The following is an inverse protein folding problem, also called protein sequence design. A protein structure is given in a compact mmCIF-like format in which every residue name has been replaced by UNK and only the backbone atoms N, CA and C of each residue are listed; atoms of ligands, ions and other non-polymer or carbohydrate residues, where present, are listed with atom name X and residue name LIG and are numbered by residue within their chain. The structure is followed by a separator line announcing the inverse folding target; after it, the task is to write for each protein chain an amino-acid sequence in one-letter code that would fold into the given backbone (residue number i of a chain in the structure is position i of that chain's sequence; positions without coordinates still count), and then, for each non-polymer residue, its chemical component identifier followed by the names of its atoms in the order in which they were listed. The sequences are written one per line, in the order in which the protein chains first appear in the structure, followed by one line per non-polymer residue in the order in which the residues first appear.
data_IF_397441007771
#
_entry.id   IF_397441007771
#
_cell.length_a   1.000
_cell.length_b   1.000
_cell.length_c   1.000
_cell.angle_alpha   90.00
_cell.angle_beta   90.00
_cell.angle_gamma   90.00
#
_symmetry.space_group_name_H-M   'P 1'
#
loop_
_entity.id
_entity.type
_entity.pdbx_description
1 polymer ?
#
# COMPACT_ATOMS: atom_id res chain seq x y z
N UNK A 1 26.33 54.34 29.42
CA UNK A 1 25.90 54.24 28.53
C UNK A 1 26.68 52.96 28.17
N UNK A 2 25.66 52.07 28.08
CA UNK A 2 26.58 50.57 28.17
C UNK A 2 25.10 49.67 26.66
N UNK A 3 25.96 49.44 25.60
CA UNK A 3 25.49 48.81 24.53
C UNK A 3 25.48 47.24 24.86
N UNK A 4 24.21 46.44 25.25
CA UNK A 4 24.20 45.05 25.02
C UNK A 4 24.33 44.51 23.58
N UNK A 5 25.06 43.90 23.39
CA UNK A 5 25.05 43.13 21.81
C UNK A 5 24.25 42.21 22.06
N UNK A 6 23.20 41.79 21.41
CA UNK A 6 22.60 40.01 21.16
C UNK A 6 22.57 39.61 20.47
N UNK A 7 23.54 38.70 20.75
CA UNK A 7 23.71 37.43 19.33
C UNK A 7 22.40 36.89 19.70
N UNK A 8 21.90 36.58 18.21
CA UNK A 8 20.74 35.81 17.93
C UNK A 8 21.55 34.81 17.05
N UNK A 9 21.24 33.19 18.05
CA UNK A 9 21.59 32.33 17.67
C UNK A 9 20.28 31.30 16.47
N UNK A 10 20.87 31.80 15.20
CA UNK A 10 19.99 31.33 14.13
C UNK A 10 20.48 29.73 14.33
N UNK A 11 19.36 29.06 14.59
CA UNK A 11 20.01 27.50 14.36
C UNK A 11 19.23 27.06 12.95
N UNK A 12 20.49 27.20 12.01
CA UNK A 12 19.80 26.23 11.14
C UNK A 12 19.58 24.93 11.14
N UNK A 13 18.54 24.42 11.20
CA UNK A 13 17.74 23.14 11.12
C UNK A 13 18.69 22.37 9.67
N UNK A 14 19.11 21.81 10.32
CA UNK A 14 19.65 20.64 9.07
C UNK A 14 18.32 19.94 8.51
N UNK A 15 17.37 20.14 7.17
CA UNK A 15 16.83 19.75 6.53
C UNK A 15 17.32 18.33 5.86
N UNK A 16 17.47 17.68 6.29
CA UNK A 16 18.39 16.00 6.41
C UNK A 16 17.13 15.41 5.07
N UNK A 17 17.95 15.82 3.74
CA UNK A 17 17.53 15.06 2.61
C UNK A 17 16.91 14.19 2.79
N UNK A 18 15.81 13.55 2.36
CA UNK A 18 15.21 11.97 2.91
C UNK A 18 16.12 11.66 1.43
N UNK A 19 17.04 10.37 2.04
CA UNK A 19 17.12 9.47 0.86
C UNK A 19 16.16 8.82 -0.04
N UNK A 20 16.09 8.70 -0.78
CA UNK A 20 14.94 8.18 -2.31
C UNK A 20 14.76 6.98 -1.49
N UNK A 21 14.24 6.55 -1.02
CA UNK A 21 14.25 4.63 -0.37
C UNK A 21 14.33 4.02 -1.77
N UNK A 22 15.42 3.12 -1.11
CA UNK A 22 16.09 2.21 -2.28
C UNK A 22 15.14 1.18 -2.68
N UNK A 23 14.39 0.88 -3.81
CA UNK A 23 13.63 -0.32 -4.21
C UNK A 23 14.48 -1.48 -3.71
N UNK A 24 13.78 -2.66 -3.41
CA UNK A 24 14.16 -3.85 -3.28
C UNK A 24 12.74 -5.39 -3.79
N UNK A 25 13.39 -5.76 -4.01
CA UNK A 25 12.49 -7.46 -4.93
C UNK A 25 12.90 -8.27 -3.43
N UNK A 26 11.66 -9.47 -3.38
CA UNK A 26 12.01 -10.52 -3.10
C UNK A 26 13.44 -11.81 -3.29
N UNK A 27 13.60 -12.35 -2.23
CA UNK A 27 14.40 -13.04 -2.69
C UNK A 27 14.03 -14.60 -3.47
N UNK A 28 12.42 -15.18 -3.37
CA UNK A 28 12.35 -16.19 -3.78
C UNK A 28 10.21 -15.43 -3.69
N UNK A 29 9.66 -16.28 -4.96
CA UNK A 29 8.55 -16.50 -4.68
C UNK A 29 7.28 -17.43 -4.37
N UNK A 30 6.43 -17.74 -4.34
CA UNK A 30 5.39 -19.07 -4.38
C UNK A 30 4.12 -18.52 -4.81
N UNK A 31 3.27 -19.50 -5.81
CA UNK A 31 2.19 -19.29 -6.16
C UNK A 31 1.12 -20.40 -6.25
N UNK A 32 -0.08 -20.00 -5.55
CA UNK A 32 -1.18 -21.06 -5.61
C UNK A 32 -1.18 -22.15 -7.08
N UNK A 33 -1.38 -20.83 -7.88
CA UNK A 33 -1.64 -21.17 -8.97
C UNK A 33 -1.07 -20.42 -10.60
N UNK A 34 -0.14 -21.25 -11.23
CA UNK A 34 0.58 -20.90 -12.43
C UNK A 34 0.51 -21.68 -13.59
N UNK A 35 0.29 -20.91 -15.09
CA UNK A 35 -0.30 -21.34 -16.16
C UNK A 35 1.07 -22.36 -16.56
N UNK A 36 2.13 -21.77 -16.81
CA UNK A 36 3.23 -22.78 -17.27
C UNK A 36 4.60 -21.82 -16.40
N UNK A 37 5.68 -22.87 -17.09
CA UNK A 37 7.16 -22.12 -16.64
C UNK A 37 7.23 -20.73 -17.39
N UNK A 38 6.80 -20.13 -18.26
CA UNK A 38 6.78 -18.95 -18.94
C UNK A 38 5.92 -17.74 -18.11
N UNK A 39 5.10 -18.12 -17.16
CA UNK A 39 4.04 -17.11 -16.80
C UNK A 39 4.05 -17.49 -15.14
N UNK A 40 5.44 -18.47 -14.74
CA UNK A 40 5.67 -18.35 -13.89
C UNK A 40 5.76 -17.21 -12.29
N UNK A 41 5.82 -17.25 -10.59
CA UNK A 41 6.00 -16.60 -10.35
C UNK A 41 6.96 -15.44 -10.39
N UNK A 42 8.35 -16.09 -10.55
CA UNK A 42 9.51 -15.66 -10.68
C UNK A 42 9.81 -14.53 -11.44
N UNK A 43 8.94 -14.41 -12.63
CA UNK A 43 9.04 -13.17 -13.67
C UNK A 43 7.99 -12.12 -13.03
N UNK A 44 7.87 -11.94 -12.11
CA UNK A 44 7.26 -10.55 -11.35
C UNK A 44 8.07 -10.12 -10.16
N UNK A 45 9.33 -10.65 -10.22
CA UNK A 45 10.53 -9.77 -9.34
C UNK A 45 11.85 -9.81 -9.81
N UNK A 46 12.05 -10.20 -11.13
CA UNK A 46 13.65 -10.20 -11.91
C UNK A 46 13.61 -9.17 -13.02
N UNK A 47 12.26 -8.34 -12.74
CA UNK A 47 12.81 -7.19 -13.71
C UNK A 47 12.63 -7.26 -15.19
N UNK A 48 12.32 -8.80 -15.94
CA UNK A 48 12.02 -9.05 -17.09
C UNK A 48 11.10 -7.80 -18.02
N UNK A 49 10.58 -7.53 -17.01
CA UNK A 49 9.72 -6.15 -18.47
C UNK A 49 9.76 -5.17 -17.98
N UNK A 50 11.03 -4.71 -17.17
CA UNK A 50 11.48 -3.22 -16.93
C UNK A 50 13.00 -2.90 -17.60
N UNK A 51 12.93 -1.63 -17.51
CA UNK A 51 14.17 -1.14 -17.78
C UNK A 51 15.39 -1.40 -17.18
N UNK A 52 16.51 -1.34 -17.10
CA UNK A 52 17.72 -2.08 -16.22
C UNK A 52 18.53 -0.97 -16.22
N UNK A 53 18.93 -0.18 -14.85
CA UNK A 53 18.02 -0.04 -13.74
C UNK A 53 16.81 0.60 -14.21
N UNK A 54 15.75 0.19 -13.19
CA UNK A 54 14.34 0.80 -13.10
C UNK A 54 13.63 2.00 -11.83
N UNK A 55 13.04 2.41 -12.13
CA UNK A 55 12.34 3.14 -10.68
C UNK A 55 10.73 2.85 -10.83
N UNK A 56 9.82 3.22 -9.97
CA UNK A 56 8.14 3.44 -9.98
C UNK A 56 7.64 4.12 -11.47
N UNK A 57 8.26 4.67 -11.77
CA UNK A 57 7.90 5.65 -12.69
C UNK A 57 8.37 4.84 -14.09
N UNK A 58 8.76 4.14 -14.51
CA UNK A 58 9.14 3.04 -15.80
C UNK A 58 7.99 2.53 -16.09
N UNK A 59 7.61 1.98 -16.99
CA UNK A 59 6.78 1.62 -17.88
C UNK A 59 6.84 0.43 -17.78
N UNK A 60 6.24 -0.77 -17.52
CA UNK A 60 6.60 -1.71 -17.90
C UNK A 60 5.68 -2.43 -19.44
N UNK A 61 6.99 -3.22 -19.87
CA UNK A 61 6.51 -3.64 -20.89
C UNK A 61 4.99 -4.71 -21.22
N UNK A 62 5.07 -4.58 -22.41
CA UNK A 62 3.20 -5.49 -22.43
C UNK A 62 3.28 -6.99 -22.33
N UNK A 63 2.10 -7.49 -22.11
CA UNK A 63 2.29 -9.05 -21.78
C UNK A 63 3.45 -9.84 -22.60
N UNK A 64 3.83 -10.74 -22.23
CA UNK A 64 4.51 -11.42 -22.86
C UNK A 64 4.93 -12.99 -22.30
N UNK A 65 5.64 -13.75 -22.93
CA UNK A 65 6.07 -15.00 -21.70
C UNK A 65 7.68 -14.30 -21.36
N UNK A 66 7.47 -15.15 -20.07
CA UNK A 66 8.88 -14.92 -19.24
C UNK A 66 8.65 -13.39 -18.60
N UNK A 67 7.88 -12.50 -18.79
CA UNK A 67 7.58 -10.78 -18.13
C UNK A 67 6.53 -11.09 -16.92
N UNK A 68 5.75 -12.06 -16.83
CA UNK A 68 4.12 -12.26 -15.74
C UNK A 68 4.14 -12.87 -15.23
N UNK A 69 3.51 -13.24 -13.78
CA UNK A 69 2.36 -14.31 -13.46
C UNK A 69 1.48 -14.42 -14.01
N UNK A 70 1.22 -15.66 -14.43
CA UNK A 70 -0.51 -15.84 -15.21
C UNK A 70 -1.09 -17.10 -14.58
N UNK A 71 -1.83 -16.96 -13.99
CA UNK A 71 -2.70 -18.43 -13.15
C UNK A 71 -2.87 -18.87 -14.41
N UNK A 72 -3.65 -20.62 -13.91
CA UNK A 72 -4.46 -21.39 -14.66
C UNK A 72 -5.93 -21.07 -15.01
N UNK A 73 -6.05 -21.66 -16.11
CA UNK A 73 -7.46 -21.35 -16.37
C UNK A 73 -8.25 -21.86 -15.77
N UNK A 74 -9.45 -20.52 -15.07
CA UNK A 74 -10.30 -20.59 -14.42
C UNK A 74 -9.91 -20.70 -12.82
N UNK A 75 -8.82 -20.54 -12.88
CA UNK A 75 -8.33 -20.69 -11.01
C UNK A 75 -7.60 -19.22 -11.00
N UNK A 76 -8.70 -17.84 -10.70
CA UNK A 76 -8.38 -16.59 -10.79
C UNK A 76 -8.57 -15.97 -9.27
N UNK A 77 -10.06 -15.68 -9.16
CA UNK A 77 -9.99 -15.83 -7.72
C UNK A 77 -9.68 -16.17 -6.28
N UNK A 78 -9.25 -15.71 -5.80
CA UNK A 78 -8.82 -16.78 -4.03
C UNK A 78 -7.01 -16.91 -4.76
N UNK A 79 -6.58 -17.37 -5.52
CA UNK A 79 -5.39 -17.41 -5.95
C UNK A 79 -4.61 -16.65 -5.28
N UNK A 80 -3.24 -16.66 -5.24
CA UNK A 80 -2.08 -16.22 -4.13
C UNK A 80 -0.46 -16.10 -4.45
N UNK A 81 0.16 -15.40 -4.32
CA UNK A 81 1.48 -15.39 -4.43
C UNK A 81 1.98 -14.56 -3.18
N UNK A 82 3.33 -16.18 -2.65
CA UNK A 82 3.93 -15.20 -1.67
C UNK A 82 5.23 -15.12 -1.73
N UNK A 83 5.72 -13.83 -1.58
CA UNK A 83 7.06 -13.24 -2.36
C UNK A 83 7.65 -13.38 -0.32
N UNK A 84 9.08 -14.37 -0.28
CA UNK A 84 9.52 -13.96 0.50
C UNK A 84 10.92 -13.26 0.90
N UNK A 85 11.16 -13.12 1.64
CA UNK A 85 12.48 -12.30 2.08
C UNK A 85 13.25 -13.15 3.07
N UNK A 86 15.14 -12.97 2.79
CA UNK A 86 15.80 -13.74 3.39
C UNK A 86 16.60 -12.66 3.04
N UNK A 87 17.47 -12.13 4.31
CA UNK A 87 17.21 -12.13 5.85
C UNK A 87 15.36 -11.19 5.80
N UNK A 88 14.59 -11.18 6.79
CA UNK A 88 13.55 -10.52 7.09
C UNK A 88 13.58 -9.33 6.82
N UNK A 89 13.08 -8.25 6.10
CA UNK A 89 13.13 -7.02 6.01
C UNK A 89 11.98 -5.99 6.50
N UNK A 90 12.59 -4.85 6.48
CA UNK A 90 11.35 -4.02 6.86
C UNK A 90 10.35 -3.34 5.66
N UNK A 91 9.16 -3.37 5.69
CA UNK A 91 8.41 -3.21 4.80
C UNK A 91 7.59 -1.51 5.22
N UNK A 92 7.49 -0.65 4.00
CA UNK A 92 6.40 0.29 4.35
C UNK A 92 5.41 0.66 2.84
N UNK A 93 6.43 0.17 1.95
CA UNK A 93 5.58 0.13 0.53
C UNK A 93 5.75 -1.17 -0.40
N UNK A 94 4.23 -1.32 -1.09
CA UNK A 94 4.25 -2.45 -1.88
C UNK A 94 4.24 -1.44 -3.11
N UNK A 95 5.02 -1.76 -4.16
CA UNK A 95 5.04 -1.43 -5.65
C UNK A 95 4.29 -2.58 -6.80
N UNK A 96 3.28 -2.05 -7.19
CA UNK A 96 2.82 -3.15 -8.54
C UNK A 96 2.86 -2.72 -9.68
N UNK A 97 3.24 -2.93 -10.62
CA UNK A 97 2.65 -3.30 -11.78
C UNK A 97 1.80 -3.76 -12.23
N UNK A 98 0.77 -3.41 -12.58
CA UNK A 98 -0.43 -4.40 -13.63
C UNK A 98 -0.06 -4.57 -14.57
N UNK A 99 -0.75 -5.77 -15.02
CA UNK A 99 -0.59 -6.23 -16.57
C UNK A 99 -0.94 -4.84 -17.27
N UNK A 100 -0.33 -5.11 -18.51
CA UNK A 100 -0.06 -4.35 -19.54
C UNK A 100 -0.60 -4.85 -20.98
N UNK A 101 -1.56 -4.65 -21.58
CA UNK A 101 -2.45 -5.40 -22.75
C UNK A 101 -1.63 -5.12 -24.35
N UNK A 102 -1.47 -6.02 -24.80
CA UNK A 102 -1.57 -6.56 -26.24
C UNK A 102 -2.46 -7.06 -26.78
N UNK A 103 -1.92 -7.43 -28.45
CA UNK A 103 -3.01 -7.90 -29.49
C UNK A 103 -2.91 -9.37 -28.87
N UNK A 104 -2.48 -10.28 -27.86
CA UNK A 104 -2.21 -11.43 -27.42
C UNK A 104 -3.33 -11.27 -26.23
N UNK A 105 -2.90 -11.00 -24.65
CA UNK A 105 -3.47 -10.62 -23.64
C UNK A 105 -4.39 -9.10 -24.02
N UNK A 106 -5.09 -9.16 -24.80
CA UNK A 106 -5.91 -7.92 -25.39
C UNK A 106 -7.31 -7.86 -24.59
N UNK A 107 -7.01 -8.44 -23.15
CA UNK A 107 -8.14 -8.90 -22.50
C UNK A 107 -8.42 -7.59 -21.34
N UNK A 108 -8.49 -6.46 -21.19
CA UNK A 108 -8.77 -5.55 -20.36
C UNK A 108 -9.76 -6.01 -19.08
N UNK A 109 -9.62 -7.34 -18.87
CA UNK A 109 -10.09 -8.21 -17.87
C UNK A 109 -9.05 -9.04 -17.10
N UNK A 110 -7.79 -9.32 -17.80
CA UNK A 110 -7.18 -10.28 -16.77
C UNK A 110 -6.43 -9.03 -15.73
N UNK A 111 -6.57 -8.18 -15.52
CA UNK A 111 -5.81 -7.72 -14.50
C UNK A 111 -6.75 -7.46 -12.98
N UNK A 112 -5.77 -7.28 -11.98
CA UNK A 112 -6.14 -7.84 -10.49
C UNK A 112 -6.82 -6.65 -10.50
N UNK A 113 -8.19 -6.19 -9.93
CA UNK A 113 -8.87 -4.71 -10.07
C UNK A 113 -8.89 -4.70 -8.31
N UNK A 114 -8.75 -5.58 -7.52
CA UNK A 114 -8.57 -5.94 -6.02
C UNK A 114 -8.23 -7.26 -5.66
N UNK A 115 -7.23 -6.91 -4.24
CA UNK A 115 -6.77 -8.17 -3.51
C UNK A 115 -6.28 -7.60 -2.44
N UNK A 116 -6.15 -8.64 -1.35
CA UNK A 116 -5.54 -8.56 -0.36
C UNK A 116 -4.09 -8.51 0.19
N UNK A 117 -3.73 -8.00 1.11
CA UNK A 117 -2.01 -8.18 1.04
C UNK A 117 -1.41 -8.26 2.74
N UNK A 118 -0.78 -8.96 3.07
CA UNK A 118 -0.52 -9.68 4.06
C UNK A 118 0.76 -9.84 4.69
N UNK A 119 1.27 -9.38 5.15
CA UNK A 119 2.70 -9.79 6.25
C UNK A 119 3.00 -10.07 6.95
N UNK A 120 4.05 -11.31 7.00
CA UNK A 120 4.12 -12.07 8.16
C UNK A 120 5.45 -11.78 8.59
N UNK A 121 5.93 -12.41 9.77
CA UNK A 121 7.15 -12.70 9.97
C UNK A 121 7.62 -14.16 10.01
N UNK A 122 9.05 -14.78 10.13
CA UNK A 122 9.31 -15.61 10.02
C UNK A 122 8.68 -17.03 10.46
N UNK A 123 8.20 -16.74 11.91
CA UNK A 123 7.23 -17.28 12.63
C UNK A 123 5.86 -17.58 11.86
N UNK A 124 5.18 -17.21 10.79
CA UNK A 124 4.31 -16.88 9.82
C UNK A 124 3.06 -16.44 11.12
N UNK A 125 3.23 -15.67 11.85
CA UNK A 125 2.58 -14.43 12.39
C UNK A 125 2.13 -13.39 11.65
N UNK A 126 0.49 -12.90 12.00
CA UNK A 126 0.17 -11.74 10.89
C UNK A 126 0.92 -10.68 11.64
N UNK A 127 1.43 -9.75 10.92
CA UNK A 127 2.26 -8.00 11.34
C UNK A 127 1.45 -7.50 10.78
N UNK A 128 0.98 -7.61 9.50
CA UNK A 128 -0.30 -6.58 8.58
C UNK A 128 -0.93 -7.33 8.17
N UNK A 129 -1.66 -6.47 7.78
CA UNK A 129 -3.38 -7.17 6.96
C UNK A 129 -3.60 -5.94 6.21
N UNK A 130 -3.89 -5.97 4.94
CA UNK A 130 -4.45 -5.02 4.22
C UNK A 130 -5.35 -5.83 3.07
N UNK A 131 -6.88 -5.93 4.06
CA UNK A 131 -7.72 -6.27 2.42
C UNK A 131 -8.53 -4.96 1.70
N UNK A 132 -9.02 -5.88 0.80
CA UNK A 132 -9.61 -4.76 -0.48
C UNK A 132 -8.75 -3.84 -0.78
N UNK A 133 -7.62 -4.24 -1.21
CA UNK A 133 -6.59 -2.64 -1.88
C UNK A 133 -7.17 -2.97 -3.51
N UNK A 134 -7.79 -1.39 -4.04
CA UNK A 134 -7.60 -1.39 -5.41
C UNK A 134 -6.35 -1.27 -6.36
N UNK A 135 -6.57 -1.66 -7.31
CA UNK A 135 -5.95 -1.48 -8.19
C UNK A 135 -6.29 -1.23 -9.57
N UNK A 136 -6.25 -0.50 -10.62
CA UNK A 136 -6.06 0.20 -11.72
C UNK A 136 -5.92 -1.03 -12.95
N UNK A 137 -6.37 -1.00 -13.80
CA UNK A 137 -6.18 -1.59 -15.08
C UNK A 137 -5.57 -1.08 -15.83
N UNK A 138 -4.50 -2.10 -16.86
CA UNK A 138 -4.29 -1.51 -18.13
C UNK A 138 -2.97 -0.26 -17.41
N UNK A 139 -2.28 -0.44 -16.36
CA UNK A 139 -1.36 0.84 -16.12
C UNK A 139 -0.20 0.99 -17.04
N UNK A 140 0.64 1.73 -17.35
CA UNK A 140 2.34 1.73 -17.52
C UNK A 140 3.08 1.24 -16.56
N UNK A 141 3.14 2.14 -15.50
CA UNK A 141 3.72 2.26 -14.56
C UNK A 141 3.25 2.04 -13.05
N UNK A 142 4.40 1.95 -11.69
CA UNK A 142 3.81 1.29 -10.70
C UNK A 142 2.70 2.23 -9.65
N UNK A 143 1.76 1.21 -9.75
CA UNK A 143 0.69 1.63 -8.09
C UNK A 143 1.33 1.34 -6.93
N UNK A 144 1.45 2.15 -6.00
CA UNK A 144 1.66 2.39 -5.08
C UNK A 144 0.90 2.09 -3.39
N UNK A 145 1.10 1.37 -3.05
CA UNK A 145 0.20 1.27 -1.74
C UNK A 145 1.46 1.17 -0.26
N UNK A 146 1.12 2.45 0.28
CA UNK A 146 1.70 2.79 1.23
C UNK A 146 1.44 2.62 2.54
N UNK A 147 1.41 2.09 3.89
CA UNK A 147 1.47 1.86 4.99
C UNK A 147 2.55 1.82 6.06
N UNK A 148 2.02 2.48 7.29
CA UNK A 148 3.46 2.60 8.47
C UNK A 148 4.35 1.88 8.01
N UNK A 149 5.96 1.64 8.44
CA UNK A 149 6.53 0.62 8.12
C UNK A 149 6.29 -0.27 9.47
N UNK A 150 6.66 -1.67 8.34
CA UNK A 150 6.55 -2.57 9.42
C UNK A 150 7.88 -4.00 9.53
N UNK A 151 8.55 -3.97 10.78
CA UNK A 151 9.85 -4.33 10.96
C UNK A 151 9.34 -6.31 10.99
N UNK A 152 10.99 -6.95 10.36
CA UNK A 152 10.55 -8.10 10.38
C UNK A 152 10.04 -8.89 9.72
N UNK A 153 9.33 -8.40 8.60
CA UNK A 153 8.76 -8.98 7.81
C UNK A 153 9.71 -10.40 6.79
N UNK A 154 9.46 -11.53 6.97
CA UNK A 154 9.63 -12.21 6.20
C UNK A 154 9.13 -12.73 4.76
N UNK A 155 7.59 -12.56 4.67
CA UNK A 155 7.22 -13.20 3.70
C UNK A 155 5.58 -11.39 3.53
N UNK A 156 5.22 -11.26 2.46
CA UNK A 156 4.40 -10.75 1.65
C UNK A 156 3.55 -11.39 0.83
N UNK A 157 2.10 -12.33 1.41
CA UNK A 157 1.10 -13.06 0.72
C UNK A 157 0.11 -11.82 -0.02
N UNK A 158 0.39 -11.61 -1.65
CA UNK A 158 -0.64 -11.23 -2.22
C UNK A 158 -1.74 -12.24 -2.78
N UNK A 159 -2.77 -11.99 -2.48
CA UNK A 159 -4.63 -12.65 -2.88
C UNK A 159 -5.16 -12.10 -3.55
N UNK A 160 -5.65 -12.77 -4.92
CA UNK A 160 -6.32 -12.32 -6.18
C UNK A 160 -7.96 -11.70 -5.16
N UNK A 161 -8.23 -11.14 -4.89
CA UNK A 161 -9.82 -10.98 -4.57
C UNK A 161 -11.22 -10.55 -6.49
N UNK A 162 -10.80 -9.65 -7.28
CA UNK A 162 -11.23 -9.54 -8.16
C UNK A 162 -10.80 -9.18 -9.71
N UNK A 163 -11.00 -9.39 -10.34
CA UNK A 163 -10.49 -9.20 -11.99
C UNK A 163 -11.34 -8.36 -12.74
N UNK A 164 -10.42 -7.43 -13.69
CA UNK A 164 -11.00 -6.46 -14.24
C UNK A 164 -12.80 -7.10 -14.77
N UNK A 165 -13.53 -6.87 -15.37
CA UNK A 165 -14.82 -7.81 -16.01
C UNK A 165 -15.52 -8.44 -14.68
N UNK A 166 -15.58 -8.14 -13.98
CA UNK A 166 -16.29 -9.04 -13.01
C UNK A 166 -16.18 -10.55 -12.65
N UNK A 167 -14.87 -10.49 -13.01
CA UNK A 167 -14.04 -11.72 -12.58
C UNK A 167 -14.91 -13.26 -13.52
N UNK A 168 -15.07 -12.19 -14.57
CA UNK A 168 -14.68 -13.08 -16.31
C UNK A 168 -14.10 -13.69 -16.93
N UNK A 169 -13.16 -13.22 -16.35
CA UNK A 169 -11.66 -13.72 -17.23
C UNK A 169 -11.40 -14.86 -16.49
N UNK A 170 -10.77 -15.81 -17.56
CA UNK A 170 -10.16 -16.74 -17.26
C UNK A 170 -9.07 -17.23 -16.93
N UNK A 171 -8.19 -15.87 -16.94
CA UNK A 171 -6.93 -16.22 -16.13
C UNK A 171 -6.52 -14.61 -15.75
N UNK A 172 -5.89 -14.62 -14.93
CA UNK A 172 -5.24 -13.20 -13.89
C UNK A 172 -3.75 -13.38 -13.92
N UNK A 173 -3.23 -12.16 -13.62
CA UNK A 173 -1.90 -12.20 -12.94
C UNK A 173 -1.11 -10.92 -12.72
N UNK A 174 0.10 -11.04 -12.40
CA UNK A 174 0.92 -9.88 -12.14
C UNK A 174 1.87 -9.63 -12.94
N UNK A 175 2.51 -8.06 -13.43
CA UNK A 175 3.44 -7.90 -14.25
C UNK A 175 4.80 -7.90 -13.17
N UNK A 176 4.98 -7.02 -12.30
CA UNK A 176 6.03 -7.15 -11.84
C UNK A 176 5.69 -6.48 -10.14
N UNK A 177 6.49 -6.68 -8.93
CA UNK A 177 6.51 -5.88 -7.91
C UNK A 177 7.68 -5.39 -7.23
N UNK A 178 7.22 -4.77 -6.55
CA UNK A 178 8.64 -4.36 -5.53
C UNK A 178 8.44 -3.48 -4.32
N UNK A 179 9.25 -3.12 -3.34
CA UNK A 179 9.00 -2.67 -2.04
C UNK A 179 9.73 -1.73 -1.66
N UNK A 180 9.36 -1.03 -0.55
CA UNK A 180 10.26 0.26 -0.27
C UNK A 180 10.31 0.01 1.91
N UNK A 181 11.00 0.21 2.15
CA UNK A 181 11.41 0.44 3.84
C UNK A 181 10.41 1.11 4.44
N UNK A 182 10.42 2.74 4.02
CA UNK A 182 10.04 3.71 3.97
C UNK A 182 8.28 3.43 3.61
N UNK A 183 7.68 4.13 4.11
CA UNK A 183 6.16 4.28 4.41
C UNK A 183 5.74 5.61 4.83
N UNK A 184 4.80 6.18 4.52
CA UNK A 184 3.69 7.31 5.26
C UNK A 184 2.74 6.30 5.77
N UNK A 185 2.20 5.96 6.76
CA UNK A 185 1.17 6.06 7.19
C UNK A 185 -0.44 7.32 6.69
N UNK A 186 -1.01 6.64 6.20
CA UNK A 186 -2.11 7.70 5.90
C UNK A 186 -3.38 7.58 6.85
N UNK A 187 -3.35 8.48 8.14
CA UNK A 187 -4.22 8.00 9.51
C UNK A 187 -5.57 8.62 8.95
N UNK A 188 -5.86 9.38 7.98
CA UNK A 188 -7.01 9.70 7.07
C UNK A 188 -7.86 8.85 6.64
N UNK A 189 -7.09 7.53 6.28
CA UNK A 189 -7.25 6.61 5.17
C UNK A 189 -7.85 5.47 6.09
N UNK A 190 -9.40 5.31 6.25
CA UNK A 190 -9.73 4.64 7.91
C UNK A 190 -10.92 3.48 6.84
N UNK A 191 -11.43 4.12 5.49
CA UNK A 191 -11.98 2.69 5.09
C UNK A 191 -12.01 2.90 3.64
N UNK A 192 -12.79 1.47 3.14
CA UNK A 192 -13.05 2.07 1.78
C UNK A 192 -14.92 1.80 1.46
N UNK A 193 -15.47 1.70 2.23
CA UNK A 193 -16.89 1.44 2.27
C UNK A 193 -17.77 2.30 3.34
N UNK A 194 -18.38 3.71 3.20
CA UNK A 194 -18.97 4.39 3.94
C UNK A 194 -19.84 3.58 4.93
N UNK A 195 -20.66 2.72 4.79
CA UNK A 195 -21.90 2.59 5.20
C UNK A 195 -21.48 0.91 5.82
N UNK A 196 -21.99 0.88 7.21
CA UNK A 196 -21.81 -0.18 8.11
C UNK A 196 -22.58 -2.00 7.21
N UNK A 197 -21.14 -3.03 7.11
CA UNK A 197 -21.58 -4.35 6.95
C UNK A 197 -21.38 -4.12 5.14
N UNK A 198 -20.97 -3.21 4.78
CA UNK A 198 -20.65 -2.85 3.08
C UNK A 198 -19.17 -3.58 3.56
N UNK A 199 -18.78 -4.77 2.17
CA UNK A 199 -17.72 -5.10 1.78
C UNK A 199 -16.71 -4.13 2.38
N UNK A 200 -15.28 -4.63 3.20
CA UNK A 200 -14.94 -3.67 3.28
C UNK A 200 -14.70 -2.46 3.97
N UNK A 201 -15.69 -2.10 4.93
CA UNK A 201 -15.89 -1.66 5.82
C UNK A 201 -14.71 -1.36 7.17
N UNK A 202 -14.58 -0.34 7.50
CA UNK A 202 -13.25 -0.17 8.17
C UNK A 202 -11.97 -0.99 7.96
N UNK A 203 -11.57 -1.26 6.34
CA UNK A 203 -10.57 -1.38 5.79
C UNK A 203 -10.02 -0.06 4.86
N UNK A 204 -8.81 0.15 5.66
CA UNK A 204 -8.06 1.21 4.30
C UNK A 204 -8.17 0.58 2.73
N UNK A 205 -7.88 1.94 1.70
CA UNK A 205 -7.55 1.43 0.88
C UNK A 205 -6.79 2.06 0.04
N UNK A 206 -6.10 3.09 0.96
CA UNK A 206 -4.72 4.17 0.51
C UNK A 206 -5.84 5.51 0.20
N UNK A 207 -6.80 5.35 0.00
CA UNK A 207 -7.38 7.07 -0.91
C UNK A 207 -8.77 7.43 0.42
N UNK A 208 -7.54 8.47 1.37
CA UNK A 208 -8.74 9.30 1.51
C UNK A 208 -9.91 10.18 0.99
N UNK A 209 -11.03 10.12 1.18
CA UNK A 209 -12.26 10.20 0.39
C UNK A 209 -13.46 10.63 1.30
N UNK A 210 -14.91 10.43 1.02
CA UNK A 210 -15.76 10.94 1.44
C UNK A 210 -15.89 10.03 2.66
N UNK A 211 -15.93 8.36 2.05
CA UNK A 211 -15.92 7.27 3.09
C UNK A 211 -15.71 7.26 4.11
N UNK A 212 -13.94 7.97 4.66
CA UNK A 212 -13.22 7.68 5.34
C UNK A 212 -14.09 8.74 6.62
N UNK A 213 -14.52 10.49 5.88
CA UNK A 213 -15.18 10.91 6.74
C UNK A 213 -16.31 10.46 7.12
N UNK A 214 -17.37 9.85 6.75
CA UNK A 214 -18.60 9.51 7.34
C UNK A 214 -17.91 8.15 7.90
N UNK A 215 -17.53 7.35 8.04
CA UNK A 215 -16.78 6.01 8.94
C UNK A 215 -15.89 6.65 10.26
N UNK A 216 -15.54 7.79 10.23
CA UNK A 216 -14.70 8.30 10.98
C UNK A 216 -15.95 9.02 11.68
N UNK A 217 -16.94 9.94 11.21
CA UNK A 217 -17.70 10.37 12.16
C UNK A 217 -19.13 9.29 12.68
N UNK A 218 -19.33 8.22 11.99
CA UNK A 218 -19.59 6.91 12.67
C UNK A 218 -18.92 6.47 13.67
N UNK A 219 -17.84 6.67 13.89
CA UNK A 219 -16.75 6.03 14.76
C UNK A 219 -16.29 7.05 16.35
N UNK A 220 -16.48 8.10 15.49
CA UNK A 220 -16.74 9.19 16.35
C UNK A 220 -17.77 9.62 17.51
N UNK A 221 -18.98 9.25 16.97
CA UNK A 221 -19.81 9.39 17.37
C UNK A 221 -20.51 7.91 18.43
N UNK A 222 -19.27 6.98 17.83
CA UNK A 222 -19.85 5.73 18.80
C UNK A 222 -18.73 5.41 20.14
N UNK A 223 -17.99 6.71 19.88
CA UNK A 223 -16.32 6.61 21.08
C UNK A 223 -15.76 5.97 21.27
N UNK A 224 -15.53 5.57 19.77
CA UNK A 224 -14.56 4.33 19.36
C UNK A 224 -13.00 4.98 19.37
N UNK A 225 -12.51 4.59 20.78
CA UNK A 225 -10.87 5.54 20.69
C UNK A 225 -9.98 4.67 20.17
N UNK A 226 -9.79 3.55 19.79
CA UNK A 226 -9.24 2.73 18.91
C UNK A 226 -8.91 3.30 17.34
N UNK A 227 -10.14 4.49 17.14
CA UNK A 227 -9.83 4.88 15.78
C UNK A 227 -9.65 6.16 15.65
N UNK A 228 -10.55 6.98 16.52
CA UNK A 228 -10.54 8.24 17.10
C UNK A 228 -10.03 9.19 17.61
N UNK A 229 -8.80 8.68 19.00
CA UNK A 229 -8.37 9.40 19.59
C UNK A 229 -6.85 9.55 18.64
N UNK A 230 -6.60 10.59 18.03
CA UNK A 230 -5.77 10.72 17.24
C UNK A 230 -4.57 11.91 17.86
N UNK A 231 -5.18 13.07 18.09
CA UNK A 231 -3.99 14.18 19.12
C UNK A 231 -4.47 14.44 20.77
N UNK A 232 -3.62 15.29 21.41
CA UNK A 232 -3.74 15.85 22.38
C UNK A 232 -3.75 17.09 22.61
N UNK A 233 -3.51 17.14 21.03
CA UNK A 233 -4.18 19.05 21.17
C UNK A 233 -4.29 19.15 19.07
N UNK A 234 -4.72 19.73 18.27
CA UNK A 234 -5.31 20.44 17.47
C UNK A 234 -4.82 21.34 16.69
N UNK A 235 -3.83 22.06 17.19
CA UNK A 235 -2.79 22.89 17.29
C UNK A 235 -1.65 22.35 16.50
N UNK A 236 -1.26 22.85 15.05
CA UNK A 236 0.13 22.49 14.37
C UNK A 236 1.05 23.06 15.61
N UNK A 237 2.05 22.21 15.84
CA UNK A 237 3.37 22.66 16.96
C UNK A 237 3.21 22.50 18.64
N UNK A 238 1.97 22.73 18.72
CA UNK A 238 2.10 22.61 20.01
C UNK A 238 2.13 20.88 20.73
N UNK A 239 2.35 21.01 21.83
CA UNK A 239 2.76 19.49 22.68
C UNK A 239 1.69 18.57 22.52
N UNK A 240 2.41 17.29 21.91
CA UNK A 240 1.25 16.53 21.75
C UNK A 240 0.28 16.61 20.20
N UNK A 241 0.51 17.10 19.59
CA UNK A 241 -0.35 17.56 18.59
C UNK A 241 0.17 16.56 17.39
N UNK A 242 -0.71 15.83 17.19
CA UNK A 242 -0.91 14.16 16.47
C UNK A 242 -0.33 13.08 17.06
N UNK A 243 -0.53 13.11 18.58
CA UNK A 243 -0.67 12.34 19.49
C UNK A 243 -1.44 11.70 20.67
N UNK A 244 -1.71 10.20 20.31
CA UNK A 244 -3.43 9.91 20.93
C UNK A 244 -3.26 10.18 22.57
N UNK A 245 -4.12 10.44 23.33
CA UNK A 245 -4.02 10.71 24.79
C UNK A 245 -5.08 10.02 25.50
N UNK A 246 -5.50 9.29 25.16
CA UNK A 246 -6.78 8.51 25.51
C UNK A 246 -8.39 8.66 26.07
N UNK A 247 -7.96 10.75 25.64
CA UNK A 247 -9.58 11.12 25.42
C UNK A 247 -10.44 12.01 23.89
N UNK A 248 -11.41 10.77 23.92
CA UNK A 248 -12.04 11.50 22.37
C UNK A 248 -12.41 12.81 22.65
N UNK A 249 -12.18 14.06 22.24
CA UNK A 249 -13.07 15.54 22.13
C UNK A 249 -12.51 16.37 20.86
N UNK A 250 -13.08 17.29 21.34
CA UNK A 250 -12.81 18.41 19.53
C UNK A 250 -11.69 18.26 18.83
N UNK A 251 -10.49 17.79 19.56
CA UNK A 251 -9.35 18.22 19.10
C UNK A 251 -8.79 17.07 17.83
N UNK A 252 -9.58 16.20 18.80
CA UNK A 252 -9.30 14.51 17.54
C UNK A 252 -9.84 14.76 16.71
N UNK A 253 -11.27 15.54 16.36
CA UNK A 253 -11.92 15.78 15.61
C UNK A 253 -11.38 16.91 14.47
N UNK A 254 -10.95 17.64 15.12
CA UNK A 254 -10.00 19.16 14.13
C UNK A 254 -8.72 18.78 13.33
N UNK A 255 -8.44 17.44 14.44
CA UNK A 255 -6.18 16.72 13.67
C UNK A 255 -7.56 16.46 12.41
N UNK A 256 -8.20 15.74 12.56
CA UNK A 256 -8.75 14.67 11.58
C UNK A 256 -9.24 15.55 10.47
N UNK A 257 -9.86 16.36 10.52
CA UNK A 257 -10.29 17.06 9.55
C UNK A 257 -8.94 17.58 8.69
N UNK A 258 -7.71 18.38 9.38
CA UNK A 258 -6.75 18.52 8.89
C UNK A 258 -6.31 17.62 7.97
N UNK A 259 -6.07 16.22 8.87
CA UNK A 259 -5.10 15.61 7.70
C UNK A 259 -5.79 14.57 7.09
N UNK A 260 -7.32 14.98 6.97
CA UNK A 260 -8.53 14.67 5.64
C UNK A 260 -8.07 15.30 4.67
N UNK A 261 -7.98 16.86 5.13
CA UNK A 261 -7.80 17.78 3.67
C UNK A 261 -6.48 18.11 2.99
N UNK A 262 -5.08 16.82 4.17
CA UNK A 262 -3.88 16.80 3.59
C UNK A 262 -3.97 15.66 2.40
N UNK A 263 -4.96 14.53 2.54
CA UNK A 263 -4.63 13.42 2.08
C UNK A 263 -3.78 12.66 2.22
N UNK A 264 -3.52 11.24 1.41
CA UNK A 264 -1.92 10.64 1.14
C UNK A 264 -1.81 11.33 0.12
#
# INVERSE_FOLDING_TARGET
MSIRTIAAIIGLGAIGTAANAQLFVPNSATATSEFDSRFDIGNTFDGSGLPAPYTTADPHATYSSHNHWTTRAFETIGESATFAFDPPRAIGTFHMWNHRSNGIASNPHYDVIEFDMVLRDGGNAVLLERTCQTAYEDIEIAQTYRFAPVANVASVQFIVRATANNNFSPYTGLAEVAFEADGADCPADLTRGAVAGQPCYGSPDGKVNNNDFFYFLAQYAAANLGVCDLTTGAIPGQPGYGVPNGVLNNEDFFYYLTIFSAGC
#
